data_IF_540406866797
#
_entry.id   IF_540406866797
#
_cell.length_a   1.000
_cell.length_b   1.000
_cell.length_c   1.000
_cell.angle_alpha   90.00
_cell.angle_beta   90.00
_cell.angle_gamma   90.00
#
_symmetry.space_group_name_H-M   'P 1'
#
loop_
_entity.id
_entity.type
_entity.pdbx_description
1 polymer ?
#
# COMPACT_ATOMS: atom_id res chain seq x y z
N UNK A 1 17.55 2.32 19.71
CA UNK A 1 17.75 3.50 19.96
C UNK A 1 17.71 3.89 18.38
N UNK A 2 16.37 4.31 17.95
CA UNK A 2 17.07 5.06 16.48
C UNK A 2 15.76 6.18 16.11
N UNK A 3 14.76 6.46 17.26
CA UNK A 3 14.36 7.53 16.79
C UNK A 3 14.42 8.74 17.29
N UNK A 4 15.81 8.91 18.12
CA UNK A 4 16.28 10.16 18.10
C UNK A 4 17.03 11.10 17.35
N UNK A 5 17.42 10.50 16.04
CA UNK A 5 18.48 11.15 15.40
C UNK A 5 17.91 12.17 14.29
N UNK A 6 18.76 13.13 14.36
CA UNK A 6 18.70 14.31 13.30
C UNK A 6 17.93 14.03 11.77
N UNK A 7 18.14 12.86 11.29
CA UNK A 7 17.94 12.52 10.08
C UNK A 7 16.89 10.78 10.10
N UNK A 8 16.26 10.85 11.11
CA UNK A 8 14.98 10.13 11.01
C UNK A 8 14.14 10.20 10.10
N UNK A 9 13.86 11.74 9.78
CA UNK A 9 12.81 11.87 8.93
C UNK A 9 12.98 11.44 7.23
N UNK A 10 14.48 11.61 7.55
CA UNK A 10 15.44 11.19 6.08
C UNK A 10 15.29 9.43 6.06
N UNK A 11 15.65 9.20 6.90
CA UNK A 11 15.65 7.35 6.75
C UNK A 11 14.49 6.87 7.04
N UNK A 12 13.14 7.84 7.27
CA UNK A 12 11.76 7.08 7.35
C UNK A 12 11.17 7.24 5.46
N UNK A 13 11.76 8.12 5.21
CA UNK A 13 11.43 8.87 3.94
C UNK A 13 11.91 7.83 2.58
N UNK A 14 13.11 7.37 2.95
CA UNK A 14 14.06 6.77 1.95
C UNK A 14 13.66 5.13 2.59
N UNK A 15 13.43 4.48 3.51
CA UNK A 15 13.10 3.49 3.68
C UNK A 15 11.38 3.37 3.18
N UNK A 16 10.49 4.14 3.19
CA UNK A 16 9.00 3.95 2.86
C UNK A 16 9.10 3.98 0.87
N UNK A 17 10.08 4.93 0.98
CA UNK A 17 10.38 4.85 -0.72
C UNK A 17 11.05 3.62 -1.49
N UNK A 18 12.02 3.15 -0.76
CA UNK A 18 12.56 1.66 -0.90
C UNK A 18 11.73 0.34 -0.37
N UNK A 19 11.01 0.74 0.62
CA UNK A 19 9.83 -0.51 0.81
C UNK A 19 8.90 -0.83 -0.52
N UNK A 20 8.38 0.04 -0.84
CA UNK A 20 7.30 0.72 -2.22
C UNK A 20 8.51 0.36 -3.82
N UNK A 21 9.43 -0.09 -3.59
CA UNK A 21 10.57 -0.22 -4.23
C UNK A 21 11.12 -1.53 -5.11
N UNK A 22 11.34 -2.00 -3.41
CA UNK A 22 12.87 -3.18 -3.75
C UNK A 22 12.73 -3.95 -2.05
N UNK A 23 12.96 -3.19 -1.13
CA UNK A 23 12.90 -3.78 0.35
C UNK A 23 11.66 -4.09 1.12
N UNK A 24 11.75 -5.51 1.94
CA UNK A 24 10.41 -6.01 3.15
C UNK A 24 9.98 -5.44 4.02
N UNK A 25 10.33 -4.50 4.60
CA UNK A 25 10.47 -3.67 5.92
C UNK A 25 9.03 -3.09 6.13
N UNK A 26 7.98 -3.90 6.39
CA UNK A 26 6.59 -2.69 6.10
C UNK A 26 7.12 -1.32 7.01
N UNK A 27 6.40 -0.31 6.56
CA UNK A 27 6.33 0.99 6.74
C UNK A 27 6.00 1.12 8.27
N UNK A 28 4.90 0.51 8.84
CA UNK A 28 4.14 0.28 10.11
C UNK A 28 4.78 -0.21 10.94
N UNK A 29 6.25 -0.68 10.81
CA UNK A 29 7.19 -1.08 12.16
C UNK A 29 8.30 0.06 11.96
N UNK A 30 8.64 0.96 11.14
CA UNK A 30 9.24 1.97 11.73
C UNK A 30 7.81 3.26 12.17
N UNK A 31 6.62 3.93 11.18
CA UNK A 31 6.12 4.42 12.07
C UNK A 31 5.66 4.21 13.10
N UNK A 32 5.43 3.04 13.70
CA UNK A 32 4.87 3.03 14.87
C UNK A 32 5.79 3.55 15.90
N UNK A 33 7.39 2.84 16.39
CA UNK A 33 8.26 3.40 16.89
C UNK A 33 8.34 5.17 17.01
N UNK A 34 8.28 5.52 16.23
CA UNK A 34 8.37 6.85 15.88
C UNK A 34 7.09 7.57 16.40
N UNK A 35 6.24 7.48 16.03
CA UNK A 35 5.13 8.18 16.72
C UNK A 35 4.86 7.56 18.39
N UNK A 36 5.04 6.64 19.07
CA UNK A 36 5.15 6.79 20.17
C UNK A 36 6.42 7.43 21.06
N UNK A 37 7.63 7.75 19.88
CA UNK A 37 8.92 8.45 20.51
C UNK A 37 8.53 9.96 20.60
N UNK A 38 7.50 10.55 19.38
CA UNK A 38 7.32 11.80 19.54
C UNK A 38 5.73 12.08 19.19
N UNK A 39 4.55 11.56 20.00
CA UNK A 39 3.65 11.66 19.94
C UNK A 39 2.47 12.67 18.56
N UNK A 40 3.23 14.27 19.28
CA UNK A 40 2.88 15.56 18.90
C UNK A 40 3.07 15.55 17.47
N UNK A 41 4.01 14.46 16.53
CA UNK A 41 4.28 14.54 15.02
C UNK A 41 3.60 13.16 14.54
N UNK A 42 2.63 12.67 15.38
CA UNK A 42 1.90 11.56 14.90
C UNK A 42 1.28 11.50 13.27
N UNK A 43 0.62 12.66 13.22
CA UNK A 43 0.18 13.33 11.86
C UNK A 43 0.99 13.59 10.96
N UNK A 44 1.86 14.41 10.93
CA UNK A 44 2.83 15.06 9.76
C UNK A 44 3.84 12.98 9.65
N UNK A 45 4.18 12.32 10.26
CA UNK A 45 4.61 11.21 10.12
C UNK A 45 3.82 10.12 9.14
N UNK A 46 2.59 10.07 9.65
CA UNK A 46 1.68 9.35 8.71
C UNK A 46 1.39 10.15 7.66
N UNK A 47 1.64 11.57 7.13
CA UNK A 47 1.74 11.86 5.80
C UNK A 47 2.79 11.66 5.09
N UNK A 48 4.54 12.10 6.03
CA UNK A 48 4.86 11.43 5.23
C UNK A 48 5.14 10.40 4.73
N UNK A 49 4.89 9.48 5.80
CA UNK A 49 5.22 8.18 5.46
C UNK A 49 4.26 7.40 4.03
N UNK A 50 2.63 8.42 4.18
CA UNK A 50 1.68 8.20 3.35
C UNK A 50 2.65 8.61 1.37
N UNK A 51 3.15 9.57 1.81
CA UNK A 51 3.66 10.56 0.45
C UNK A 51 4.93 9.91 0.04
N UNK A 52 6.04 9.42 1.10
CA UNK A 52 6.98 8.32 0.33
C UNK A 52 6.35 7.06 -0.37
N UNK A 53 5.35 7.00 0.46
CA UNK A 53 5.07 5.17 -0.21
C UNK A 53 4.48 5.18 -1.55
N UNK A 54 3.68 6.53 -1.62
CA UNK A 54 2.87 6.84 -3.03
C UNK A 54 4.18 7.11 -3.98
N UNK A 55 4.61 7.82 -3.69
CA UNK A 55 5.88 8.14 -4.53
C UNK A 55 6.76 6.89 -5.23
N UNK A 56 7.02 6.28 -3.95
CA UNK A 56 7.46 4.76 -4.14
C UNK A 56 6.79 3.97 -4.89
N UNK A 57 5.04 3.74 -4.67
CA UNK A 57 4.29 3.16 -5.63
C UNK A 57 4.24 3.60 -7.08
N UNK A 58 4.66 5.01 -7.36
CA UNK A 58 4.12 5.47 -8.78
C UNK A 58 5.67 4.94 -9.37
N UNK A 59 6.90 4.62 -8.66
CA UNK A 59 8.05 3.62 -9.29
C UNK A 59 7.66 2.29 -9.89
N UNK A 60 7.01 1.98 -8.99
CA UNK A 60 6.55 0.40 -8.72
C UNK A 60 5.55 0.64 -10.10
N UNK A 61 4.53 1.18 -10.22
CA UNK A 61 3.90 1.22 -11.75
C UNK A 61 3.97 1.73 -12.61
N UNK A 62 5.60 2.98 -13.08
CA UNK A 62 5.96 2.84 -13.82
C UNK A 62 6.92 1.44 -14.55
N UNK A 63 7.73 1.01 -13.76
CA UNK A 63 8.06 -0.29 -13.71
C UNK A 63 7.66 -1.12 -14.65
N UNK A 64 5.90 -1.37 -13.74
CA UNK A 64 4.95 -1.82 -15.03
C UNK A 64 4.36 -1.98 -16.29
N UNK A 65 4.37 -0.57 -16.00
CA UNK A 65 4.12 0.17 -17.12
C UNK A 65 4.88 -0.06 -18.02
N UNK A 66 6.45 0.12 -17.97
CA UNK A 66 7.65 -0.15 -18.79
C UNK A 66 7.96 -1.16 -18.94
N UNK A 67 7.90 -2.34 -18.20
CA UNK A 67 8.13 -3.20 -18.68
C UNK A 67 7.07 -4.61 -19.57
N UNK A 68 5.86 -4.03 -19.23
CA UNK A 68 4.49 -4.99 -19.76
C UNK A 68 4.92 -4.82 -21.44
N UNK A 69 5.42 -4.18 -22.32
CA UNK A 69 5.70 -4.29 -24.00
C UNK A 69 6.89 -5.70 -23.20
N UNK A 70 7.73 -5.91 -23.06
CA UNK A 70 9.14 -6.19 -23.01
C UNK A 70 8.43 -8.07 -22.59
N UNK A 71 7.15 -8.12 -21.69
CA UNK A 71 7.01 -9.12 -21.82
C UNK A 71 5.75 -10.06 -22.50
N UNK A 72 4.94 -8.89 -22.84
CA UNK A 72 3.59 -9.33 -23.70
C UNK A 72 4.06 -10.38 -25.18
N UNK A 73 5.37 -10.40 -25.43
CA UNK A 73 5.47 -11.40 -26.22
C UNK A 73 5.61 -12.97 -25.39
N UNK A 74 6.08 -12.78 -24.36
CA UNK A 74 5.97 -14.26 -23.34
C UNK A 74 4.69 -14.42 -23.14
N UNK A 75 3.69 -13.47 -22.26
CA UNK A 75 2.22 -13.65 -22.23
C UNK A 75 1.68 -14.41 -23.71
N UNK A 76 1.96 -14.04 -24.73
CA UNK A 76 1.28 -14.78 -25.99
C UNK A 76 1.69 -16.01 -26.06
N UNK A 77 3.04 -16.50 -25.84
CA UNK A 77 3.79 -17.48 -25.94
C UNK A 77 3.18 -18.59 -24.96
N UNK A 78 2.59 -17.96 -24.01
CA UNK A 78 2.21 -18.56 -23.03
C UNK A 78 0.79 -19.29 -23.00
N UNK A 79 0.48 -18.72 -23.65
CA UNK A 79 -1.29 -18.21 -24.24
C UNK A 79 -2.62 -17.79 -23.27
N UNK A 80 -1.48 -16.61 -22.57
CA UNK A 80 -2.42 -16.30 -21.42
C UNK A 80 -3.09 -14.81 -21.94
N UNK A 81 -2.91 -14.48 -23.08
CA UNK A 81 -3.30 -13.59 -23.83
C UNK A 81 -5.17 -13.04 -23.56
N UNK A 82 -6.04 -14.15 -23.33
CA UNK A 82 -7.51 -14.42 -22.82
C UNK A 82 -7.12 -13.74 -20.90
N UNK A 83 -6.49 -14.20 -20.47
CA UNK A 83 -6.45 -13.86 -19.28
C UNK A 83 -6.10 -12.32 -18.78
N UNK A 84 -4.74 -12.00 -19.33
CA UNK A 84 -4.31 -10.67 -19.49
C UNK A 84 -5.77 -9.81 -20.18
N UNK A 85 -6.29 -9.88 -21.46
CA UNK A 85 -7.56 -9.01 -21.52
C UNK A 85 -8.05 -9.01 -20.02
N UNK A 86 -8.73 -10.35 -19.90
CA UNK A 86 -9.68 -9.79 -19.04
C UNK A 86 -9.12 -9.49 -17.48
N UNK A 87 -7.84 -9.18 -17.42
CA UNK A 87 -7.44 -8.69 -16.10
C UNK A 87 -7.51 -6.92 -16.39
N UNK A 88 -7.05 -7.14 -17.84
CA UNK A 88 -7.19 -5.57 -17.99
C UNK A 88 -8.87 -5.11 -17.98
N UNK A 89 -9.51 -5.36 -18.46
CA UNK A 89 -11.05 -4.99 -18.38
C UNK A 89 -11.51 -4.91 -16.72
N UNK A 90 -11.11 -5.78 -16.19
CA UNK A 90 -11.36 -6.16 -14.64
C UNK A 90 -10.60 -4.71 -13.62
N UNK A 91 -9.25 -4.31 -14.39
CA UNK A 91 -8.67 -2.91 -13.87
C UNK A 91 -9.70 -1.80 -14.24
N UNK A 92 -9.58 -1.77 -15.52
CA UNK A 92 -10.32 -0.79 -15.92
C UNK A 92 -11.69 -0.37 -15.13
N UNK A 93 -12.34 -1.32 -15.23
CA UNK A 93 -13.31 -1.33 -13.94
C UNK A 93 -13.34 -1.15 -12.79
N UNK A 94 -12.68 -1.65 -11.95
CA UNK A 94 -12.81 -1.65 -10.73
C UNK A 94 -11.08 -1.49 -9.82
N UNK A 95 -9.88 -1.38 -10.93
CA UNK A 95 -8.58 -0.91 -10.28
C UNK A 95 -8.54 -0.05 -9.00
N UNK A 96 -9.43 0.97 -9.52
CA UNK A 96 -9.27 2.33 -7.91
C UNK A 96 -9.89 1.50 -6.67
N UNK A 97 -10.47 0.27 -6.67
CA UNK A 97 -11.15 -0.23 -5.50
C UNK A 97 -9.74 -1.73 -5.37
N UNK A 98 -9.54 -2.05 -6.31
CA UNK A 98 -8.31 -3.29 -5.76
C UNK A 98 -7.50 -2.68 -5.06
N UNK A 99 -6.84 -1.16 -5.87
CA UNK A 99 -5.68 -0.49 -5.38
C UNK A 99 -5.79 0.00 -3.81
N UNK A 100 -7.13 0.62 -3.79
CA UNK A 100 -7.36 0.92 -2.18
C UNK A 100 -7.74 0.09 -1.45
N UNK A 101 -7.96 -1.21 -1.72
CA UNK A 101 -8.53 -2.64 -0.53
C UNK A 101 -6.64 -2.77 -0.64
N UNK A 102 -5.76 -3.39 -2.00
CA UNK A 102 -4.33 -3.64 -1.48
C UNK A 102 -3.82 -2.55 -0.70
N UNK A 103 -3.52 -1.23 -0.76
CA UNK A 103 -3.03 -0.03 -0.41
C UNK A 103 -3.35 -0.16 1.24
N UNK A 104 -4.37 -0.83 1.73
CA UNK A 104 -4.89 -0.98 3.31
C UNK A 104 -4.25 -2.32 3.79
N UNK A 105 -4.76 -3.26 2.92
CA UNK A 105 -4.34 -4.97 3.17
C UNK A 105 -2.39 -5.41 3.60
N UNK A 106 -2.15 -6.33 4.31
CA UNK A 106 -0.82 -6.57 4.32
C UNK A 106 -0.47 -6.84 3.16
N UNK A 107 -0.35 -6.98 2.41
CA UNK A 107 -0.12 -7.22 0.50
C UNK A 107 0.73 -6.52 0.48
N UNK A 108 2.23 -6.97 0.13
CA UNK A 108 3.14 -6.16 -0.44
C UNK A 108 2.40 -5.03 -1.56
N UNK A 109 1.86 -4.01 -1.16
CA UNK A 109 1.74 -2.90 -1.87
C UNK A 109 2.55 -2.94 -3.31
N UNK A 110 3.90 -2.92 -3.57
CA UNK A 110 4.62 -2.79 -4.80
C UNK A 110 4.02 -4.18 -5.62
N UNK A 111 3.34 -5.06 -5.11
CA UNK A 111 2.79 -5.97 -6.34
C UNK A 111 1.44 -4.99 -6.90
N UNK A 112 0.62 -4.93 -6.40
CA UNK A 112 -0.29 -4.04 -6.82
C UNK A 112 0.17 -2.52 -7.30
N UNK A 113 1.18 -2.04 -7.59
CA UNK A 113 1.59 -1.03 -8.05
C UNK A 113 1.82 -1.66 -9.30
N UNK A 114 3.06 -2.60 -9.38
CA UNK A 114 3.65 -2.65 -10.86
C UNK A 114 2.38 -3.36 -11.46
N UNK A 115 1.73 -4.20 -10.60
CA UNK A 115 0.60 -4.99 -11.80
C UNK A 115 -0.34 -3.35 -12.30
N UNK A 116 -1.44 -2.37 -11.49
CA UNK A 116 -1.90 -1.47 -12.17
C UNK A 116 -1.10 -0.55 -13.23
N UNK A 117 0.17 -0.29 -12.95
CA UNK A 117 0.90 0.16 -14.44
C UNK A 117 0.95 -0.74 -15.65
N UNK A 118 1.20 -2.01 -15.51
CA UNK A 118 0.97 -3.24 -16.44
C UNK A 118 -0.13 -3.16 -17.00
N UNK A 119 -1.35 -3.33 -16.32
CA UNK A 119 -2.93 -3.28 -16.65
C UNK A 119 -3.19 -2.23 -17.27
N UNK A 120 -2.17 -1.01 -17.20
CA UNK A 120 -2.66 0.34 -17.87
C UNK A 120 -3.83 1.05 -17.26
N UNK A 121 -3.64 1.14 -15.87
CA UNK A 121 -4.40 2.16 -14.57
C UNK A 121 -4.26 3.32 -14.91
N UNK A 122 -5.43 4.33 -15.06
CA UNK A 122 -4.76 5.50 -15.65
C UNK A 122 -4.06 6.08 -14.55
N UNK A 123 -3.13 7.03 -14.03
CA UNK A 123 -2.51 7.77 -13.07
C UNK A 123 -2.93 8.25 -12.23
N UNK A 124 -3.91 8.92 -12.56
CA UNK A 124 -4.82 9.74 -11.43
C UNK A 124 -5.53 9.24 -10.79
N UNK A 125 -5.91 7.99 -11.37
CA UNK A 125 -6.63 6.82 -10.57
C UNK A 125 -6.22 6.06 -9.63
N UNK A 126 -5.14 6.14 -9.93
CA UNK A 126 -3.87 5.28 -9.56
C UNK A 126 -3.74 5.87 -7.94
N UNK A 127 -3.38 7.09 -8.16
CA UNK A 127 -2.30 7.99 -7.47
C UNK A 127 -2.98 8.52 -6.15
N UNK A 128 -4.87 8.52 -6.63
CA UNK A 128 -6.31 9.05 -5.85
C UNK A 128 -6.28 7.80 -4.56
N UNK A 129 -6.25 6.60 -5.59
CA UNK A 129 -6.19 4.93 -4.53
C UNK A 129 -5.14 4.49 -3.92
N UNK A 130 -4.07 4.98 -4.47
CA UNK A 130 -2.66 4.22 -3.32
C UNK A 130 -3.29 5.57 -2.18
N UNK A 131 -3.31 7.00 -2.89
CA UNK A 131 -3.25 7.67 -1.52
C UNK A 131 -4.25 7.68 0.00
N UNK A 132 -5.42 7.02 -0.94
CA UNK A 132 -6.69 6.73 0.08
C UNK A 132 -6.26 5.28 1.09
N UNK A 133 -6.02 4.48 0.23
CA UNK A 133 -5.43 3.64 0.51
C UNK A 133 -4.84 2.82 1.43
N UNK A 134 -3.45 3.75 1.22
CA UNK A 134 -1.80 3.59 2.29
C UNK A 134 -2.23 4.65 3.36
N UNK A 135 -2.96 5.76 2.99
CA UNK A 135 -2.87 7.27 3.86
C UNK A 135 -4.11 6.53 5.07
N UNK A 136 -5.19 5.57 4.53
CA UNK A 136 -6.19 4.93 5.66
C UNK A 136 -5.35 4.31 6.73
N UNK A 137 -4.26 3.53 5.98
CA UNK A 137 -3.58 2.66 7.10
C UNK A 137 -2.61 2.93 7.98
N UNK A 138 -1.96 3.95 7.13
CA UNK A 138 -1.08 4.80 8.26
C UNK A 138 -1.33 5.74 9.06
N UNK A 139 -2.44 6.70 8.83
CA UNK A 139 -3.54 7.31 9.82
C UNK A 139 -4.08 6.42 10.63
N UNK A 140 -4.44 5.27 10.88
CA UNK A 140 -4.88 4.58 11.62
C UNK A 140 -3.45 4.01 12.66
N UNK A 141 -2.50 3.47 12.13
CA UNK A 141 -1.50 3.24 12.55
C UNK A 141 -1.05 4.55 13.53
N UNK A 142 -0.79 5.54 13.18
CA UNK A 142 -0.10 6.46 13.74
C UNK A 142 -1.79 7.09 15.29
N UNK A 143 -3.06 6.78 14.45
CA UNK A 143 -4.24 7.28 15.51
C UNK A 143 -4.06 6.33 16.57
N UNK A 144 -4.09 4.60 16.64
CA UNK A 144 -4.28 4.27 17.38
C UNK A 144 -2.81 4.25 18.47
N UNK A 145 -1.61 4.49 18.07
CA UNK A 145 -0.23 4.87 19.20
C UNK A 145 -0.44 5.85 19.48
N UNK A 146 -1.01 7.08 18.66
CA UNK A 146 -0.89 8.40 19.50
C UNK A 146 -2.07 8.11 20.59
N UNK A 147 -2.98 7.49 20.80
CA UNK A 147 -4.31 7.59 21.97
C UNK A 147 -3.77 6.71 22.72
N UNK A 148 -3.08 5.30 22.72
CA UNK A 148 -3.08 4.08 23.10
C UNK A 148 -1.52 3.73 24.28
N UNK A 149 -0.42 5.05 23.18
CA UNK A 149 1.09 4.86 23.57
C UNK A 149 1.69 3.61 23.52
N UNK A 150 2.48 3.32 24.90
CA UNK A 150 3.27 2.00 24.82
C UNK A 150 2.86 0.53 24.97
N UNK A 151 1.70 0.76 25.44
CA UNK A 151 0.19 -0.64 25.65
C UNK A 151 -0.11 -0.87 24.16
N UNK A 152 -0.50 -0.12 23.21
CA UNK A 152 -0.88 -0.05 21.98
C UNK A 152 0.46 -0.20 20.84
N UNK A 153 1.38 0.00 21.10
CA UNK A 153 2.76 -0.20 20.37
C UNK A 153 3.02 -1.70 20.53
N UNK A 154 3.12 -2.43 21.67
CA UNK A 154 3.09 -3.60 21.95
C UNK A 154 1.72 -4.93 21.03
N UNK A 155 1.03 -4.30 21.55
CA UNK A 155 -0.22 -5.04 20.74
C UNK A 155 0.07 -4.46 19.03
N UNK A 156 -0.02 -3.69 18.68
CA UNK A 156 -0.54 -3.19 17.22
C UNK A 156 0.79 -4.15 16.48
N UNK A 157 1.79 -4.72 16.83
CA UNK A 157 2.60 -5.43 15.80
C UNK A 157 1.75 -6.28 15.22
N UNK A 158 0.90 -7.42 16.25
CA UNK A 158 0.48 -8.85 15.95
C UNK A 158 -1.03 -8.25 15.77
N UNK A 159 -1.99 -7.36 15.74
CA UNK A 159 -2.83 -6.42 15.00
C UNK A 159 -3.23 -6.14 14.22
N UNK A 160 -2.16 -5.81 13.73
CA UNK A 160 -2.22 -5.01 12.17
C UNK A 160 -2.66 -5.59 10.79
N UNK A 161 -1.96 -6.71 11.54
CA UNK A 161 -1.75 -7.74 9.78
C UNK A 161 -3.69 -8.39 9.67
N UNK A 162 -3.84 -8.75 11.08
CA UNK A 162 -5.16 -9.21 11.14
C UNK A 162 -6.12 -8.56 11.07
N UNK A 163 -6.38 -7.19 11.12
CA UNK A 163 -7.29 -6.08 10.94
C UNK A 163 -6.94 -5.82 10.06
N UNK A 164 -5.69 -5.37 8.63
CA UNK A 164 -5.84 -5.29 7.61
C UNK A 164 -6.17 -6.98 6.39
N UNK A 165 -6.35 -8.01 7.12
CA UNK A 165 -7.02 -9.15 6.31
C UNK A 165 -8.60 -9.27 7.04
N UNK A 166 -8.97 -8.65 8.08
CA UNK A 166 -10.29 -8.71 8.51
C UNK A 166 -10.97 -7.46 7.50
N UNK A 167 -10.45 -6.69 7.41
CA UNK A 167 -10.85 -5.05 6.20
C UNK A 167 -11.06 -5.91 4.59
N UNK A 168 -10.27 -6.81 4.29
CA UNK A 168 -10.02 -7.17 3.01
C UNK A 168 -11.32 -8.10 3.26
N UNK A 169 -11.80 -9.22 4.25
CA UNK A 169 -12.59 -10.42 4.44
C UNK A 169 -14.27 -9.72 4.41
N UNK A 170 -14.35 -8.21 5.10
CA UNK A 170 -15.39 -7.81 5.47
C UNK A 170 -15.55 -7.04 3.90
N UNK A 171 -14.69 -6.64 3.22
CA UNK A 171 -15.25 -6.28 1.67
C UNK A 171 -15.48 -7.44 0.91
N UNK A 172 -14.80 -8.49 1.47
CA UNK A 172 -15.44 -9.49 0.00
C UNK A 172 -16.83 -9.84 0.29
N UNK A 173 -17.04 -9.98 1.62
CA UNK A 173 -18.44 -10.53 2.31
C UNK A 173 -19.19 -9.56 1.28
N UNK A 174 -18.99 -8.27 2.08
CA UNK A 174 -20.06 -6.87 1.29
C UNK A 174 -20.03 -7.25 -0.30
N UNK A 175 -19.06 -7.23 -0.74
CA UNK A 175 -19.77 -7.61 -2.26
C UNK A 175 -20.18 -8.94 -2.62
N UNK A 176 -20.31 -10.06 -2.22
CA UNK A 176 -20.80 -11.09 -1.68
C UNK A 176 -22.25 -11.01 -1.89
N UNK A 177 -22.61 -10.31 -0.65
CA UNK A 177 -23.92 -9.57 -0.13
C UNK A 177 -24.41 -9.15 -1.09
N UNK A 178 -23.85 -8.28 -1.88
CA UNK A 178 -24.13 -7.50 -2.83
C UNK A 178 -24.54 -7.85 -4.24
N UNK A 179 -24.01 -9.18 -4.55
CA UNK A 179 -23.68 -9.95 -5.27
C UNK A 179 -25.10 -11.28 -5.74
N UNK A 180 -25.42 -11.01 -4.56
CA UNK A 180 -26.94 -12.23 -4.28
C UNK A 180 -27.86 -11.40 -4.07
N UNK A 181 -27.61 -10.10 -4.09
CA UNK A 181 -29.27 -9.42 -3.81
C UNK A 181 -29.48 -8.54 -5.41
#
# INVERSE_FOLDING_TARGET
MWSRHRHARRYLFTLSLTEATFFPVPPDVMLAPMVLAERKAAWQLAFLTTLASVIGGLIGYLIGFLAIEAVMPLIERAGYMDAYDAAVDAFQRFGVWFVILAGFSPIPFKVITIAAGALGMPVFGFLIAATIGRGARFYMVAGVIYAGGERAAEYLRDWIDILGWVFVGLTAVALLLWWLW
#
